data_IF_355674278147
#
_entry.id   IF_355674278147
#
_cell.length_a   1.000
_cell.length_b   1.000
_cell.length_c   1.000
_cell.angle_alpha   90.00
_cell.angle_beta   90.00
_cell.angle_gamma   90.00
#
_symmetry.space_group_name_H-M   'P 1'
#
loop_
_entity.id
_entity.type
_entity.pdbx_description
1 polymer ?
#
# COMPACT_ATOMS: atom_id res chain seq x y z
N UNK A 1 66.47 37.76 8.28
CA UNK A 1 64.89 37.57 7.40
C UNK A 1 64.57 35.98 6.67
N UNK A 2 65.54 35.74 6.07
CA UNK A 2 65.17 34.63 5.20
C UNK A 2 64.84 33.16 6.31
N UNK A 3 65.66 33.01 7.13
CA UNK A 3 65.44 31.96 8.34
C UNK A 3 64.11 31.84 8.55
N UNK A 4 63.65 32.40 9.09
CA UNK A 4 62.18 33.05 9.61
C UNK A 4 60.88 32.56 8.79
N UNK A 5 61.05 33.20 7.23
CA UNK A 5 60.34 32.79 6.24
C UNK A 5 60.29 30.98 6.51
N UNK A 6 61.38 30.45 6.45
CA UNK A 6 61.50 29.13 6.41
C UNK A 6 59.99 28.46 7.13
N UNK A 7 60.94 28.60 8.40
CA UNK A 7 60.09 28.47 9.57
C UNK A 7 58.73 28.83 9.47
N UNK A 8 57.90 29.43 9.00
CA UNK A 8 56.88 29.80 8.76
C UNK A 8 55.96 28.81 8.02
N UNK A 9 56.76 28.51 6.44
CA UNK A 9 56.23 27.93 5.72
C UNK A 9 56.50 26.53 5.90
N UNK A 10 57.40 26.04 6.82
CA UNK A 10 57.67 24.64 7.41
C UNK A 10 56.40 24.08 8.51
N UNK A 11 56.02 24.71 9.24
CA UNK A 11 54.94 25.41 10.03
C UNK A 11 53.55 25.04 9.63
N UNK A 12 53.33 25.99 8.31
CA UNK A 12 52.16 25.68 7.61
C UNK A 12 52.46 24.57 6.91
N UNK A 13 52.88 23.94 6.69
CA UNK A 13 53.38 22.49 5.48
C UNK A 13 52.66 21.31 6.60
N UNK A 14 53.21 21.24 8.23
CA UNK A 14 52.89 20.39 8.77
C UNK A 14 51.51 20.59 9.33
N UNK A 15 50.92 21.58 9.57
CA UNK A 15 49.98 21.50 10.39
C UNK A 15 48.66 21.35 9.09
N UNK A 16 48.72 21.34 7.82
CA UNK A 16 47.96 20.32 7.12
C UNK A 16 47.60 19.02 6.74
N UNK A 17 48.65 18.09 7.55
CA UNK A 17 49.00 16.93 7.33
C UNK A 17 47.98 16.05 8.75
N UNK A 18 47.36 16.99 9.42
CA UNK A 18 46.51 16.66 10.56
C UNK A 18 45.07 16.03 10.75
N UNK A 19 44.22 16.01 9.15
CA UNK A 19 42.30 16.32 9.20
C UNK A 19 42.37 14.75 8.55
N UNK A 20 42.83 13.17 9.44
CA UNK A 20 42.57 12.08 8.73
C UNK A 20 41.37 11.88 9.76
N UNK A 21 40.50 12.12 9.60
CA UNK A 21 38.79 11.78 10.29
C UNK A 21 38.95 10.26 10.22
N UNK A 22 39.07 9.68 11.11
CA UNK A 22 38.05 7.99 11.13
C UNK A 22 36.34 8.58 11.33
N UNK A 23 36.10 8.49 10.22
CA UNK A 23 34.17 8.38 10.39
C UNK A 23 34.06 7.06 10.86
N UNK A 24 32.69 7.42 11.28
CA UNK A 24 31.93 6.17 12.10
C UNK A 24 31.39 4.50 10.52
N UNK A 25 32.62 3.72 11.43
CA UNK A 25 31.91 2.44 10.44
C UNK A 25 30.23 1.83 10.95
N UNK A 26 29.42 1.48 9.92
CA UNK A 26 28.45 0.88 10.44
C UNK A 26 28.12 -0.40 10.20
N UNK A 27 28.73 -1.44 11.15
CA UNK A 27 28.29 -2.63 10.49
C UNK A 27 26.86 -3.38 10.90
N UNK A 28 26.18 -3.51 9.17
CA UNK A 28 25.06 -4.29 9.06
C UNK A 28 25.45 -5.69 8.96
N UNK A 29 25.14 -6.59 10.12
CA UNK A 29 25.04 -7.84 10.00
C UNK A 29 23.91 -8.31 9.35
N UNK A 30 24.10 -8.52 7.87
CA UNK A 30 22.50 -9.57 7.29
C UNK A 30 22.55 -10.68 8.05
N UNK A 31 21.33 -11.06 8.54
CA UNK A 31 20.83 -12.18 9.68
C UNK A 31 21.45 -13.53 8.08
N UNK A 32 21.94 -14.23 8.32
CA UNK A 32 22.29 -15.39 7.14
C UNK A 32 21.69 -16.62 7.07
N UNK A 33 20.60 -16.25 8.05
CA UNK A 33 19.11 -17.17 8.06
C UNK A 33 17.94 -16.61 7.73
N UNK A 34 16.85 -16.57 6.62
CA UNK A 34 15.64 -15.82 6.72
C UNK A 34 14.80 -15.83 8.22
N UNK A 35 15.04 -14.92 8.36
CA UNK A 35 14.00 -14.67 9.62
C UNK A 35 12.57 -15.47 9.48
N UNK A 36 12.27 -15.63 10.92
CA UNK A 36 10.93 -17.17 10.15
C UNK A 36 9.80 -15.94 10.56
N UNK A 37 8.90 -16.78 10.08
CA UNK A 37 7.47 -17.10 9.34
C UNK A 37 6.96 -16.12 10.50
N UNK A 38 7.14 -16.24 11.73
CA UNK A 38 5.72 -14.93 12.31
C UNK A 38 6.51 -13.65 12.75
N UNK A 39 7.93 -13.42 12.78
CA UNK A 39 8.74 -12.39 13.14
C UNK A 39 8.17 -11.23 12.55
N UNK A 40 7.27 -11.37 11.42
CA UNK A 40 6.53 -9.91 11.16
C UNK A 40 5.63 -9.64 11.71
N UNK A 41 5.88 -9.12 12.90
CA UNK A 41 4.72 -8.34 13.50
C UNK A 41 3.95 -7.56 11.96
N UNK A 42 2.91 -7.74 11.80
CA UNK A 42 1.99 -7.45 10.38
C UNK A 42 3.17 -7.65 9.59
N UNK A 43 2.35 -8.69 8.67
CA UNK A 43 2.58 -8.82 7.29
C UNK A 43 1.59 -7.58 6.45
N UNK A 44 2.63 -6.92 5.47
CA UNK A 44 2.43 -5.94 5.12
C UNK A 44 1.06 -5.99 3.93
N UNK A 45 -0.11 -5.71 4.72
CA UNK A 45 -1.43 -6.13 4.10
C UNK A 45 -1.61 -4.90 2.46
N UNK A 46 -0.94 -5.61 1.42
CA UNK A 46 -1.71 -4.76 0.38
C UNK A 46 -2.71 -4.32 0.00
N UNK A 47 -2.93 -3.64 0.59
CA UNK A 47 -4.43 -2.66 0.56
C UNK A 47 -4.64 -2.33 -0.60
N UNK A 48 -4.97 -2.93 -2.19
CA UNK A 48 -5.45 -3.02 -3.18
C UNK A 48 -6.98 -1.96 -3.61
N UNK A 49 -8.05 -2.51 -3.26
CA UNK A 49 -9.13 -2.38 -2.94
C UNK A 49 -10.04 -1.69 -2.16
N UNK A 50 -10.40 -0.45 -2.00
CA UNK A 50 -11.81 -0.37 -1.41
C UNK A 50 -12.93 -0.23 -1.58
N UNK A 51 -13.91 -0.91 -1.20
CA UNK A 51 -15.13 -1.44 -1.81
C UNK A 51 -16.30 -0.83 -1.09
N UNK A 52 -17.24 0.02 -1.92
CA UNK A 52 -18.57 0.78 -1.29
C UNK A 52 -19.66 0.37 -1.71
N UNK A 53 -20.15 -0.20 -0.51
CA UNK A 53 -21.07 -1.39 -0.57
C UNK A 53 -22.34 -1.06 -1.06
N UNK A 54 -22.41 0.06 -0.48
CA UNK A 54 -24.06 0.99 -0.74
C UNK A 54 -24.42 1.19 -2.24
N UNK A 55 -23.12 1.30 -3.19
CA UNK A 55 -23.12 1.49 -4.45
C UNK A 55 -22.69 0.75 -5.35
N UNK A 56 -22.38 -0.38 -5.22
CA UNK A 56 -21.59 -1.35 -5.73
C UNK A 56 -20.47 -0.83 -6.54
N UNK A 57 -19.59 0.28 -5.76
CA UNK A 57 -18.36 0.85 -6.18
C UNK A 57 -17.39 0.09 -5.99
N UNK A 58 -16.19 0.05 -6.73
CA UNK A 58 -14.66 -0.28 -6.10
C UNK A 58 -13.85 0.96 -6.18
N UNK A 59 -12.96 0.94 -5.44
CA UNK A 59 -11.68 1.82 -6.06
C UNK A 59 -10.68 1.22 -5.70
N UNK A 60 -9.74 1.27 -6.51
CA UNK A 60 -8.10 0.84 -6.52
C UNK A 60 -6.93 1.50 -6.25
N UNK A 61 -6.80 1.22 -5.30
CA UNK A 61 -5.64 2.44 -4.65
C UNK A 61 -4.24 2.43 -5.59
N UNK A 62 -4.16 1.06 -6.53
CA UNK A 62 -2.69 1.35 -7.06
C UNK A 62 -2.76 1.69 -8.68
N UNK A 63 -3.93 1.93 -9.10
CA UNK A 63 -4.42 2.08 -10.26
C UNK A 63 -4.83 3.82 -10.16
N UNK A 64 -5.33 4.49 -8.80
CA UNK A 64 -6.12 5.50 -8.62
C UNK A 64 -7.73 5.88 -9.54
N UNK A 65 -8.24 4.43 -9.98
CA UNK A 65 -9.20 4.25 -10.78
C UNK A 65 -10.65 3.69 -10.16
N UNK A 66 -11.71 4.16 -10.50
CA UNK A 66 -12.76 3.69 -9.58
C UNK A 66 -13.52 2.21 -10.17
N UNK A 67 -14.23 1.44 -10.17
CA UNK A 67 -14.57 0.42 -10.95
C UNK A 67 -16.38 0.26 -10.32
N UNK A 68 -16.84 0.02 -11.65
CA UNK A 68 -18.34 0.28 -11.04
C UNK A 68 -19.04 -0.96 -12.20
N UNK A 69 -20.41 -1.02 -11.45
CA UNK A 69 -21.30 -2.11 -12.59
C UNK A 69 -22.18 -1.80 -13.60
N UNK A 70 -22.04 -1.48 -14.54
CA UNK A 70 -22.74 -1.39 -15.86
C UNK A 70 -23.07 -2.13 -16.70
N UNK A 71 -24.33 -2.36 -17.07
CA UNK A 71 -24.65 -3.58 -18.05
C UNK A 71 -23.88 -4.76 -17.38
N UNK A 72 -24.05 -5.34 -16.64
CA UNK A 72 -23.35 -6.33 -16.11
C UNK A 72 -21.99 -6.71 -15.97
N UNK A 73 -21.59 -5.90 -16.63
CA UNK A 73 -19.81 -5.68 -16.83
C UNK A 73 -19.52 -4.56 -15.89
N UNK A 74 -17.98 -5.28 -15.63
CA UNK A 74 -17.33 -4.10 -14.10
C UNK A 74 -16.46 -3.31 -15.24
N UNK A 75 -17.07 -1.98 -15.03
CA UNK A 75 -16.08 -0.82 -16.13
C UNK A 75 -15.22 -0.15 -15.30
N UNK A 76 -13.85 0.16 -15.28
CA UNK A 76 -12.95 0.94 -14.63
C UNK A 76 -12.27 2.19 -15.78
N UNK A 77 -12.32 3.15 -14.77
CA UNK A 77 -12.49 4.58 -14.97
C UNK A 77 -11.75 5.59 -13.73
N UNK A 78 -11.10 6.84 -14.88
CA UNK A 78 -10.50 7.65 -13.64
C UNK A 78 -11.51 8.67 -12.57
N UNK A 79 -12.65 8.75 -13.71
CA UNK A 79 -13.56 9.42 -13.18
C UNK A 79 -14.84 9.10 -13.09
N UNK A 80 -15.66 9.09 -12.02
CA UNK A 80 -17.31 8.28 -12.40
C UNK A 80 -17.92 9.41 -13.20
N UNK A 81 -19.33 8.67 -13.83
CA UNK A 81 -20.15 9.07 -14.36
C UNK A 81 -20.77 10.08 -13.92
N UNK A 82 -21.00 11.09 -14.24
CA UNK A 82 -22.13 11.96 -14.03
C UNK A 82 -23.09 11.74 -13.23
N UNK A 83 -24.10 10.21 -13.39
CA UNK A 83 -24.81 9.66 -12.57
C UNK A 83 -24.65 9.61 -11.23
N UNK A 84 -23.48 9.44 -10.94
CA UNK A 84 -22.65 9.38 -9.23
C UNK A 84 -21.87 10.76 -9.00
N UNK A 85 -22.47 11.62 -9.65
CA UNK A 85 -21.95 12.98 -8.69
C UNK A 85 -22.28 13.33 -7.90
N UNK A 86 -23.32 12.99 -6.92
CA UNK A 86 -24.06 13.41 -5.88
C UNK A 86 -23.65 12.78 -4.67
N UNK A 87 -22.65 11.88 -5.16
CA UNK A 87 -22.29 10.26 -3.73
C UNK A 87 -21.51 11.36 -3.24
N UNK A 88 -21.01 11.12 -2.04
CA UNK A 88 -20.53 11.53 -1.08
C UNK A 88 -19.33 10.34 -0.67
N UNK A 89 -18.96 9.72 -1.56
CA UNK A 89 -17.78 8.20 -0.97
C UNK A 89 -17.25 8.66 0.34
N UNK A 90 -16.28 9.79 0.41
CA UNK A 90 -15.22 10.49 1.59
C UNK A 90 -16.89 10.25 3.17
N UNK A 91 -17.80 10.18 3.10
CA UNK A 91 -18.51 9.87 4.10
C UNK A 91 -19.73 8.44 3.86
N UNK A 92 -19.28 7.91 3.24
CA UNK A 92 -19.90 6.64 3.05
C UNK A 92 -19.18 5.35 3.41
N UNK A 93 -19.96 4.49 3.82
CA UNK A 93 -19.41 2.90 4.16
C UNK A 93 -18.15 2.79 3.63
N UNK A 94 -17.40 2.31 3.64
CA UNK A 94 -16.38 1.59 3.08
C UNK A 94 -15.56 0.49 3.64
N UNK A 95 -15.64 -0.65 2.89
CA UNK A 95 -14.37 -1.97 3.50
C UNK A 95 -13.25 -1.70 3.02
N UNK A 96 -12.70 -2.34 3.44
CA UNK A 96 -10.97 -2.64 2.85
C UNK A 96 -10.67 -4.27 2.30
N UNK A 97 -10.29 -4.11 1.09
CA UNK A 97 -9.88 -5.50 0.96
C UNK A 97 -8.65 -6.05 1.18
N UNK A 98 -8.44 -6.73 1.86
CA UNK A 98 -7.11 -7.07 2.35
C UNK A 98 -6.46 -8.03 1.83
N UNK A 99 -6.84 -9.18 1.48
CA UNK A 99 -6.22 -10.39 0.61
C UNK A 99 -6.28 -10.70 -0.96
N UNK A 100 -7.00 -9.57 -1.30
CA UNK A 100 -7.13 -10.13 -3.19
C UNK A 100 -6.62 -9.29 -3.86
N UNK A 101 -5.72 -9.55 -4.61
CA UNK A 101 -4.56 -8.81 -5.14
C UNK A 101 -4.34 -8.72 -6.78
N UNK A 102 -5.57 -9.59 -7.66
CA UNK A 102 -6.33 -10.00 -8.62
C UNK A 102 -6.80 -8.65 -9.80
N UNK A 103 -6.81 -9.00 -10.87
CA UNK A 103 -7.55 -7.65 -11.52
C UNK A 103 -8.86 -7.82 -11.83
N UNK A 104 -9.33 -9.38 -11.47
CA UNK A 104 -11.13 -9.63 -12.20
C UNK A 104 -11.91 -9.28 -10.59
N UNK A 105 -12.00 -8.03 -10.85
CA UNK A 105 -13.02 -7.75 -10.08
C UNK A 105 -14.59 -8.66 -9.86
N UNK A 106 -15.01 -8.80 -10.52
CA UNK A 106 -16.04 -9.46 -11.38
C UNK A 106 -16.22 -10.78 -10.49
N UNK A 107 -15.26 -11.92 -11.18
CA UNK A 107 -15.12 -12.98 -10.30
C UNK A 107 -14.98 -12.76 -8.61
N UNK A 108 -13.89 -11.58 -8.25
CA UNK A 108 -13.79 -11.70 -6.52
C UNK A 108 -15.49 -11.27 -5.89
N UNK A 109 -16.03 -10.00 -6.79
CA UNK A 109 -17.56 -9.62 -6.19
C UNK A 109 -18.58 -10.76 -5.82
N UNK A 110 -18.44 -12.00 -7.31
CA UNK A 110 -19.29 -12.77 -7.07
C UNK A 110 -19.57 -13.90 -6.10
N UNK A 111 -17.99 -14.01 -5.82
CA UNK A 111 -17.46 -15.37 -4.65
C UNK A 111 -17.96 -14.98 -3.50
N UNK A 112 -17.88 -13.58 -3.14
CA UNK A 112 -18.00 -13.05 -1.53
C UNK A 112 -19.09 -12.10 -1.48
N UNK A 113 -20.13 -11.68 -1.96
CA UNK A 113 -21.28 -11.03 -2.04
C UNK A 113 -22.32 -11.09 -2.97
N UNK A 114 -22.55 -12.34 -4.01
CA UNK A 114 -23.92 -12.94 -4.52
C UNK A 114 -24.32 -14.24 -4.00
N UNK A 115 -23.38 -14.64 -3.67
CA UNK A 115 -23.35 -16.50 -2.81
C UNK A 115 -23.79 -16.18 -1.27
N UNK A 116 -23.17 -14.68 -0.80
CA UNK A 116 -23.99 -14.51 0.28
C UNK A 116 -25.28 -14.47 0.80
N UNK A 117 -25.81 -13.75 0.04
CA UNK A 117 -27.52 -13.24 -0.61
C UNK A 117 -28.16 -14.48 -0.71
N UNK A 118 -27.44 -15.75 -1.24
CA UNK A 118 -28.26 -16.73 -1.64
C UNK A 118 -28.52 -18.07 -0.27
N UNK A 119 -27.75 -17.98 0.33
CA UNK A 119 -28.00 -18.64 1.63
C UNK A 119 -28.61 -18.20 2.80
N UNK A 120 -29.19 -16.84 2.87
CA UNK A 120 -29.74 -16.58 3.56
C UNK A 120 -31.04 -16.38 3.52
N UNK A 121 -31.46 -16.56 2.20
CA UNK A 121 -33.08 -16.87 1.29
C UNK A 121 -33.83 -18.26 1.39
N UNK A 122 -32.75 -19.35 1.83
CA UNK A 122 -32.91 -20.41 1.80
C UNK A 122 -33.26 -20.90 3.37
N UNK A 123 -33.27 -19.78 4.65
CA UNK A 123 -33.54 -20.21 5.59
C UNK A 123 -34.98 -19.53 6.06
N UNK A 124 -35.09 -19.07 5.53
CA UNK A 124 -36.68 -18.51 5.59
C UNK A 124 -37.95 -19.22 5.14
N UNK A 125 -37.76 -20.45 4.21
CA UNK A 125 -38.62 -21.51 3.23
C UNK A 125 -39.00 -22.77 4.09
N UNK A 126 -38.37 -22.67 4.76
CA UNK A 126 -38.53 -24.29 5.45
C UNK A 126 -39.31 -24.37 6.73
N UNK A 127 -39.68 -23.24 6.93
CA UNK A 127 -40.48 -23.43 8.29
C UNK A 127 -42.26 -23.12 7.65
N UNK A 128 -43.05 -23.77 7.09
CA UNK A 128 -44.55 -23.65 6.68
C UNK A 128 -44.29 -24.96 6.12
N UNK A 129 -44.35 -26.07 6.55
CA UNK A 129 -45.37 -27.00 7.04
C UNK A 129 -45.29 -27.90 8.60
#
# INVERSE_FOLDING_TARGET
>A
MKSRSYLLVLLMLTGGLTLQSCGPIVISSKPEQPLPPWFYPNRVEVLRYVYFPDYMIYYDLSHRTYIYLENNVWVRVKTLPPRFNTLNLNRSRFVRIKTYRGDDIGSYHSENYTTRNRSNTRSTSGRRN
#
